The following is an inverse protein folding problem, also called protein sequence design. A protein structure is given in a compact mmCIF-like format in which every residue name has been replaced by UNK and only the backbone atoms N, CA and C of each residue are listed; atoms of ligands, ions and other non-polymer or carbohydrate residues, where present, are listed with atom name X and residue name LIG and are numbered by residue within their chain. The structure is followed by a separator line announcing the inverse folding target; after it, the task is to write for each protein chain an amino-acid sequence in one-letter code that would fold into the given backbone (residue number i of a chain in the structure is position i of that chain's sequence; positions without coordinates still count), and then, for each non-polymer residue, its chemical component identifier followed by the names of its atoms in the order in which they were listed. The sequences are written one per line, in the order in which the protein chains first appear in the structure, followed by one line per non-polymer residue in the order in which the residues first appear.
data_IF_694670558171
#
_entry.id   IF_694670558171
#
_cell.length_a   1.000
_cell.length_b   1.000
_cell.length_c   1.000
_cell.angle_alpha   90.00
_cell.angle_beta   90.00
_cell.angle_gamma   90.00
#
_symmetry.space_group_name_H-M   'P 1'
#
loop_
_entity.id
_entity.type
_entity.pdbx_description
1 polymer ?
#
# COMPACT_ATOMS: atom_id res chain seq x y z
N UNK A 1 44.48 66.88 53.25
CA UNK A 1 46.08 66.37 52.59
C UNK A 1 45.73 64.79 52.31
N UNK A 2 45.68 64.76 50.55
CA UNK A 2 45.53 63.85 50.14
C UNK A 2 44.65 63.11 49.43
N UNK A 3 44.22 63.43 48.23
CA UNK A 3 43.69 63.02 47.53
C UNK A 3 44.16 61.79 46.55
N UNK A 4 43.39 60.54 46.52
CA UNK A 4 43.54 59.30 45.99
C UNK A 4 42.78 58.80 45.10
N UNK A 5 42.16 58.67 43.81
CA UNK A 5 41.14 58.66 42.81
C UNK A 5 41.74 57.10 42.79
N UNK A 6 40.06 56.28 42.92
CA UNK A 6 40.04 55.07 42.43
C UNK A 6 39.63 55.13 40.75
N UNK A 7 39.77 54.33 39.92
CA UNK A 7 39.52 54.15 38.79
C UNK A 7 38.97 52.53 38.81
N UNK A 8 37.45 52.92 38.48
CA UNK A 8 36.33 51.48 38.22
C UNK A 8 36.42 50.91 36.94
N UNK A 9 37.11 50.13 36.43
CA UNK A 9 36.98 49.89 35.50
C UNK A 9 35.89 48.52 35.42
N UNK A 10 34.51 48.95 33.62
CA UNK A 10 33.77 48.20 33.51
C UNK A 10 34.25 47.47 33.02
N UNK A 11 34.15 45.63 33.07
CA UNK A 11 34.91 45.06 32.45
C UNK A 11 33.07 44.46 31.87
N UNK A 12 33.12 44.63 30.66
CA UNK A 12 31.42 43.97 29.78
C UNK A 12 31.84 43.12 29.52
N UNK A 13 31.03 42.05 30.49
CA UNK A 13 31.04 40.85 29.80
C UNK A 13 29.88 40.24 28.76
N UNK A 14 30.19 39.72 27.52
CA UNK A 14 29.78 40.05 26.67
C UNK A 14 29.66 38.16 26.41
N UNK A 15 28.19 38.08 26.87
CA UNK A 15 27.46 36.44 26.86
C UNK A 15 26.96 36.11 25.30
N UNK A 16 28.43 35.80 24.35
CA UNK A 16 27.54 34.90 23.52
C UNK A 16 26.88 33.79 23.65
N UNK A 17 25.56 33.90 23.77
CA UNK A 17 25.01 33.10 23.10
C UNK A 17 25.08 32.25 21.64
N UNK A 18 25.83 30.89 22.11
CA UNK A 18 26.32 29.97 21.12
C UNK A 18 24.74 29.63 20.91
N UNK A 19 23.98 29.27 20.05
CA UNK A 19 22.56 28.72 19.85
C UNK A 19 22.37 27.70 19.40
N UNK A 20 23.06 26.78 20.06
CA UNK A 20 23.34 24.99 19.71
C UNK A 20 22.22 24.76 18.98
N UNK A 21 21.33 25.00 17.90
CA UNK A 21 20.69 24.02 16.86
C UNK A 21 21.01 23.04 17.28
N UNK A 22 20.63 21.96 17.91
CA UNK A 22 20.31 20.93 18.11
C UNK A 22 19.67 20.30 16.41
N UNK A 23 20.05 20.60 15.31
CA UNK A 23 19.65 20.08 14.23
C UNK A 23 19.60 18.49 14.33
N UNK A 24 18.13 18.28 14.74
CA UNK A 24 17.39 16.78 14.13
C UNK A 24 18.48 15.57 13.59
N UNK A 25 19.53 14.85 14.06
CA UNK A 25 20.28 14.10 13.31
C UNK A 25 19.40 13.10 12.59
N UNK A 26 19.20 13.46 11.29
CA UNK A 26 18.72 12.16 10.02
C UNK A 26 18.76 10.85 10.52
N UNK A 27 17.91 9.92 10.33
CA UNK A 27 18.51 8.17 10.61
C UNK A 27 19.09 7.95 10.14
N UNK A 28 20.26 7.52 10.52
CA UNK A 28 21.24 6.56 9.41
C UNK A 28 21.16 5.31 9.32
N UNK A 29 19.67 4.84 9.55
CA UNK A 29 18.82 3.84 8.84
C UNK A 29 17.34 3.62 8.39
N UNK A 30 16.94 3.49 6.91
CA UNK A 30 15.38 3.55 6.85
C UNK A 30 15.00 1.76 6.99
N UNK A 31 13.65 1.95 7.51
CA UNK A 31 13.25 0.61 8.07
C UNK A 31 12.16 0.38 6.76
N UNK A 32 11.83 -0.36 6.25
CA UNK A 32 10.72 -0.63 5.06
C UNK A 32 10.20 -2.02 5.41
N UNK A 33 9.09 -2.02 6.34
CA UNK A 33 8.17 -3.35 6.25
C UNK A 33 7.33 -3.52 5.14
N UNK A 34 7.56 -4.77 4.48
CA UNK A 34 6.61 -5.21 3.65
C UNK A 34 5.46 -6.76 3.63
N UNK A 35 4.67 -6.11 3.64
CA UNK A 35 3.11 -6.85 4.18
C UNK A 35 2.99 -8.25 3.58
N UNK A 36 4.45 -8.78 3.30
CA UNK A 36 4.36 -10.10 2.17
C UNK A 36 5.73 -10.98 2.89
N UNK A 37 5.37 -12.80 2.29
CA UNK A 37 7.16 -13.17 2.29
C UNK A 37 7.90 -12.89 1.14
N UNK A 38 7.08 -12.68 -0.11
CA UNK A 38 8.38 -11.97 -0.92
C UNK A 38 9.14 -13.45 -1.62
N UNK A 39 9.97 -13.53 -2.56
CA UNK A 39 10.29 -13.96 -3.25
C UNK A 39 11.54 -13.58 -4.17
N UNK A 40 12.27 -14.61 -4.25
CA UNK A 40 13.56 -14.83 -5.27
C UNK A 40 14.81 -13.68 -4.02
N UNK A 41 15.51 -14.14 -5.04
CA UNK A 41 17.06 -13.43 -4.21
C UNK A 41 17.76 -11.81 -5.28
N UNK A 42 17.88 -10.91 -4.92
CA UNK A 42 17.55 -10.32 -3.30
C UNK A 42 15.69 -10.65 -2.94
N UNK A 43 15.29 -10.68 -1.92
CA UNK A 43 13.66 -11.12 -1.44
C UNK A 43 13.30 -9.74 -2.25
N UNK A 44 12.14 -9.74 -3.01
CA UNK A 44 11.05 -8.66 -3.67
C UNK A 44 9.83 -9.51 -3.86
N UNK A 45 9.02 -8.30 -4.32
CA UNK A 45 7.59 -8.93 -4.46
C UNK A 45 7.07 -7.89 -6.26
N UNK A 46 6.51 -8.81 -6.13
CA UNK A 46 5.70 -8.16 -7.54
C UNK A 46 4.25 -7.05 -7.77
N UNK A 47 3.76 -6.55 -8.76
CA UNK A 47 2.56 -6.50 -8.48
C UNK A 47 1.84 -4.77 -8.51
N UNK A 48 3.57 -4.17 -7.86
CA UNK A 48 3.53 -2.72 -7.64
C UNK A 48 4.64 -2.51 -7.72
N UNK A 49 5.04 -0.91 -7.89
CA UNK A 49 5.73 -0.06 -7.95
C UNK A 49 6.40 -0.38 -6.87
N UNK A 50 6.23 -0.54 -5.95
CA UNK A 50 7.44 -0.66 -4.87
C UNK A 50 8.25 -1.82 -4.83
N UNK A 51 7.68 -2.75 -5.58
CA UNK A 51 8.53 -3.99 -6.29
C UNK A 51 8.90 -3.91 -6.80
N UNK A 52 9.46 -2.84 -7.63
CA UNK A 52 10.36 -2.54 -9.04
C UNK A 52 11.50 -1.87 -8.26
N UNK A 53 11.22 -0.85 -6.92
CA UNK A 53 12.03 -0.20 -6.29
C UNK A 53 12.78 -1.23 -5.45
N UNK A 54 12.54 -2.35 -5.03
CA UNK A 54 13.03 -3.11 -3.96
C UNK A 54 14.30 -3.83 -5.12
N UNK A 55 13.66 -4.29 -6.32
CA UNK A 55 14.32 -5.30 -7.03
C UNK A 55 15.64 -4.55 -7.65
N UNK A 56 15.33 -3.11 -8.16
CA UNK A 56 15.85 -2.39 -8.62
C UNK A 56 16.92 -1.71 -7.88
N UNK A 57 17.07 -1.81 -6.18
CA UNK A 57 17.96 -1.05 -5.50
C UNK A 57 17.77 0.62 -5.54
N UNK A 58 16.64 0.76 -6.00
CA UNK A 58 16.56 2.68 -6.05
C UNK A 58 16.88 3.07 -5.07
N UNK A 59 16.29 2.65 -4.15
CA UNK A 59 16.32 3.52 -2.59
C UNK A 59 17.61 3.49 -1.66
N UNK A 60 18.79 2.23 -1.99
CA UNK A 60 20.00 1.94 -1.58
C UNK A 60 20.84 3.09 -2.67
N UNK A 61 20.35 3.06 -3.61
CA UNK A 61 20.83 4.42 -4.32
C UNK A 61 20.92 5.98 -4.37
N UNK A 62 19.39 5.97 -3.97
CA UNK A 62 19.10 6.94 -3.56
C UNK A 62 19.58 7.66 -2.21
N UNK A 63 19.70 7.12 -1.38
CA UNK A 63 20.38 7.03 -0.03
C UNK A 63 21.82 6.63 0.20
N UNK A 64 22.49 6.75 -0.65
CA UNK A 64 24.31 6.40 -0.86
C UNK A 64 25.12 7.68 -0.56
N UNK A 65 24.70 8.65 -1.38
CA UNK A 65 25.31 10.06 -0.95
C UNK A 65 25.11 10.20 0.43
N UNK A 66 23.93 10.36 1.27
CA UNK A 66 23.94 10.74 2.62
C UNK A 66 24.37 9.32 3.84
N UNK A 67 24.77 8.23 2.92
CA UNK A 67 25.43 7.74 4.22
C UNK A 67 24.58 6.78 4.80
N UNK A 68 23.18 6.66 4.36
CA UNK A 68 22.23 6.15 4.92
C UNK A 68 21.47 4.59 4.50
N UNK A 69 21.75 3.77 5.45
CA UNK A 69 21.42 2.52 5.31
C UNK A 69 19.86 2.03 4.74
N UNK A 70 19.48 1.75 3.88
CA UNK A 70 17.98 0.91 3.79
C UNK A 70 17.59 -0.11 3.83
N UNK A 71 17.09 -1.01 5.17
CA UNK A 71 16.58 -2.46 5.30
C UNK A 71 15.01 -2.53 4.67
N UNK A 72 15.18 -4.00 4.04
CA UNK A 72 13.49 -4.23 3.95
C UNK A 72 13.14 -5.51 4.50
N UNK A 73 12.11 -5.17 5.27
CA UNK A 73 11.64 -6.59 6.36
C UNK A 73 10.63 -6.75 5.71
N UNK A 74 10.98 -8.59 5.22
CA UNK A 74 9.65 -9.18 4.75
C UNK A 74 8.88 -9.90 5.81
N UNK A 75 7.22 -9.65 5.48
CA UNK A 75 6.65 -10.28 6.88
C UNK A 75 5.60 -11.74 6.08
N UNK A 76 5.69 -12.73 6.32
CA UNK A 76 4.87 -13.75 6.18
C UNK A 76 3.62 -13.80 6.69
N UNK A 77 3.24 -13.10 7.53
CA UNK A 77 2.01 -12.45 8.51
C UNK A 77 1.28 -11.75 8.13
N UNK A 78 2.02 -10.87 7.08
CA UNK A 78 1.30 -9.67 6.18
C UNK A 78 0.69 -8.65 7.17
N UNK A 79 -0.33 -7.43 7.12
CA UNK A 79 -0.71 -6.54 7.72
C UNK A 79 -0.06 -6.74 8.83
N UNK A 80 -0.88 -7.73 10.05
CA UNK A 80 -0.81 -7.74 11.38
C UNK A 80 0.27 -7.84 11.73
N UNK A 81 1.58 -8.17 11.26
CA UNK A 81 2.91 -8.84 11.58
C UNK A 81 3.67 -7.19 11.38
N UNK A 82 3.52 -6.74 10.40
CA UNK A 82 4.02 -4.93 9.94
C UNK A 82 3.07 -4.13 10.66
N UNK A 83 1.80 -4.66 11.18
CA UNK A 83 1.44 -3.52 12.60
C UNK A 83 2.18 -3.74 13.65
N UNK A 84 2.64 -5.26 14.08
CA UNK A 84 3.09 -5.50 15.49
C UNK A 84 4.72 -4.80 14.82
N UNK A 85 5.35 -4.71 14.14
CA UNK A 85 6.87 -3.95 13.84
C UNK A 85 6.87 -2.47 13.94
N UNK A 86 5.65 -1.79 13.46
CA UNK A 86 5.41 -0.43 13.71
C UNK A 86 4.98 -0.08 15.11
N UNK A 87 4.09 -0.77 15.34
CA UNK A 87 4.06 -0.86 17.37
C UNK A 87 5.31 -0.56 18.06
N UNK A 88 5.71 -1.39 17.42
CA UNK A 88 7.31 -1.38 18.30
C UNK A 88 8.90 -1.47 17.91
N UNK A 89 8.52 -0.23 17.10
CA UNK A 89 9.33 0.51 16.02
C UNK A 89 10.88 0.37 15.70
N UNK A 90 10.27 -1.24 15.14
CA UNK A 90 11.16 -2.24 14.01
C UNK A 90 11.29 -1.65 12.97
N UNK A 91 10.61 -0.73 12.14
CA UNK A 91 10.52 0.08 11.05
C UNK A 91 9.61 0.95 11.05
N UNK A 92 10.05 2.22 10.13
CA UNK A 92 9.88 3.54 9.79
C UNK A 92 8.64 3.58 8.75
N UNK A 93 9.00 2.65 7.76
CA UNK A 93 7.83 2.72 6.58
C UNK A 93 7.43 1.62 6.67
N UNK A 94 5.65 1.25 5.62
CA UNK A 94 5.03 0.23 5.90
C UNK A 94 4.54 0.27 4.39
N UNK A 95 4.49 -1.20 3.72
CA UNK A 95 3.78 -1.57 2.50
C UNK A 95 2.90 -2.37 2.80
N UNK A 96 1.49 -1.98 2.72
CA UNK A 96 0.66 -2.77 3.30
C UNK A 96 -0.60 -2.39 2.73
N UNK A 97 -1.69 -3.34 3.00
CA UNK A 97 -3.06 -3.48 2.44
C UNK A 97 -4.23 -2.69 3.36
N UNK A 98 -4.97 -2.01 2.82
CA UNK A 98 -6.11 -1.02 3.54
C UNK A 98 -6.31 -1.28 4.56
N UNK A 99 -7.13 -2.71 4.56
CA UNK A 99 -7.80 -2.97 6.21
C UNK A 99 -6.60 -3.27 7.12
N UNK A 100 -5.43 -3.71 6.88
CA UNK A 100 -4.45 -3.71 7.96
C UNK A 100 -3.93 -2.14 8.50
N UNK A 101 -3.70 -1.64 7.83
CA UNK A 101 -3.88 0.10 7.73
C UNK A 101 -4.64 0.40 8.84
N UNK A 102 -5.74 0.46 8.77
CA UNK A 102 -7.67 0.93 9.30
C UNK A 102 -7.12 -0.20 10.42
N UNK A 103 -6.79 -1.04 10.40
CA UNK A 103 -7.14 -2.34 12.16
C UNK A 103 -5.70 -1.16 12.73
N UNK A 104 -4.19 -1.18 12.53
CA UNK A 104 -3.60 -0.71 12.70
C UNK A 104 -3.94 0.88 13.57
N UNK A 105 -4.50 1.86 12.90
CA UNK A 105 -5.03 2.88 13.36
C UNK A 105 -5.95 2.66 14.11
N UNK A 106 -7.02 1.91 13.85
CA UNK A 106 -7.72 1.33 15.33
C UNK A 106 -7.18 1.42 16.95
N UNK A 107 -6.47 0.59 16.83
CA UNK A 107 -5.18 0.06 17.69
C UNK A 107 -4.34 1.51 18.23
N UNK A 108 -4.64 2.55 17.37
CA UNK A 108 -3.27 3.48 18.23
C UNK A 108 -2.52 3.88 17.27
N UNK A 109 -1.72 3.01 16.22
CA UNK A 109 -0.82 2.86 15.49
C UNK A 109 -1.24 4.45 14.82
N UNK A 110 -0.08 5.64 15.49
CA UNK A 110 0.07 6.90 14.61
C UNK A 110 0.71 6.76 13.35
N UNK A 111 0.21 7.08 12.07
CA UNK A 111 0.87 6.57 10.95
C UNK A 111 0.18 7.82 9.76
N UNK A 112 1.10 8.22 8.89
CA UNK A 112 0.68 8.91 7.51
C UNK A 112 0.48 7.96 6.57
N UNK A 113 -0.56 7.91 5.54
CA UNK A 113 -0.05 7.49 4.14
C UNK A 113 0.22 8.11 3.53
N UNK A 114 1.38 8.02 2.70
CA UNK A 114 2.06 8.85 1.99
C UNK A 114 1.51 8.64 -0.13
N UNK A 115 1.87 7.34 -0.22
CA UNK A 115 1.05 7.10 -1.56
C UNK A 115 0.62 5.79 -1.91
N UNK A 116 0.18 5.60 -2.49
CA UNK A 116 -0.74 4.86 -3.26
C UNK A 116 0.31 3.98 -4.03
N UNK A 117 0.63 2.64 -3.51
CA UNK A 117 1.65 1.56 -4.29
C UNK A 117 1.01 0.15 -4.81
N UNK A 118 0.39 -0.12 -5.52
CA UNK A 118 -0.31 -1.39 -6.35
C UNK A 118 -2.11 -0.98 -5.88
N UNK A 119 -2.81 -0.03 -7.01
CA UNK A 119 -4.35 -0.06 -6.43
C UNK A 119 -5.12 -1.18 -7.36
N UNK A 120 -6.25 -1.27 -7.26
CA UNK A 120 -6.90 -2.27 -8.46
C UNK A 120 -6.87 -3.36 -8.05
N UNK A 121 -6.14 -4.00 -7.16
CA UNK A 121 -5.68 -5.41 -6.96
C UNK A 121 -6.65 -6.86 -7.10
N UNK A 122 -7.12 -7.53 -8.13
CA UNK A 122 -7.87 -8.61 -8.10
C UNK A 122 -7.90 -9.35 -7.30
N UNK A 123 -9.05 -10.01 -6.96
CA UNK A 123 -9.35 -11.30 -5.64
C UNK A 123 -9.90 -12.12 -6.77
N UNK A 124 -9.25 -13.42 -6.50
CA UNK A 124 -10.10 -15.08 -7.17
C UNK A 124 -10.41 -15.43 -6.14
N UNK A 125 -11.30 -16.85 -6.82
CA UNK A 125 -11.64 -17.96 -5.70
C UNK A 125 -11.49 -19.18 -6.38
N UNK A 126 -10.23 -20.03 -5.83
CA UNK A 126 -10.19 -21.40 -6.94
C UNK A 126 -10.31 -22.65 -5.75
N UNK A 127 -10.94 -23.63 -6.80
CA UNK A 127 -10.69 -24.94 -5.88
C UNK A 127 -10.10 -26.12 -6.62
N UNK A 128 -9.64 -26.91 -5.99
CA UNK A 128 -9.13 -28.33 -6.97
C UNK A 128 -9.84 -28.85 -8.38
N UNK A 129 -9.14 -29.12 -9.20
CA UNK A 129 -9.85 -29.31 -10.76
C UNK A 129 -10.45 -30.19 -10.62
N UNK A 130 -10.80 -31.30 -9.67
CA UNK A 130 -11.87 -31.80 -9.75
C UNK A 130 -12.73 -31.82 -9.13
N UNK A 131 -13.31 -30.97 -8.51
CA UNK A 131 -13.67 -29.99 -7.55
C UNK A 131 -15.46 -29.65 -8.12
N UNK A 132 -16.08 -29.94 -7.81
CA UNK A 132 -17.44 -29.70 -8.14
C UNK A 132 -18.29 -28.50 -8.45
N UNK A 133 -17.58 -27.70 -7.02
CA UNK A 133 -17.96 -25.95 -6.73
C UNK A 133 -17.09 -25.18 -8.05
N UNK A 134 -18.49 -24.48 -8.49
CA UNK A 134 -18.40 -23.78 -9.71
C UNK A 134 -19.04 -22.45 -9.46
N UNK A 135 -19.69 -21.73 -8.22
CA UNK A 135 -19.97 -20.90 -7.67
C UNK A 135 -19.79 -20.67 -6.63
N UNK A 136 -19.85 -19.05 -6.15
CA UNK A 136 -19.23 -18.62 -4.58
C UNK A 136 -20.85 -19.23 -4.15
N UNK A 137 -22.10 -19.25 -4.41
CA UNK A 137 -23.09 -19.80 -3.28
C UNK A 137 -22.69 -21.35 -3.00
N UNK A 138 -21.95 -21.85 -3.36
CA UNK A 138 -21.89 -23.44 -3.38
C UNK A 138 -20.84 -23.50 -2.11
N UNK A 139 -20.17 -22.36 -1.96
CA UNK A 139 -19.31 -22.30 -0.71
C UNK A 139 -19.87 -22.57 0.89
N UNK A 140 -20.83 -22.65 0.87
CA UNK A 140 -21.77 -22.73 2.01
C UNK A 140 -20.98 -24.21 2.84
N UNK A 141 -20.77 -24.11 3.85
CA UNK A 141 -20.02 -25.79 4.75
C UNK A 141 -18.82 -26.06 3.96
N UNK A 142 -18.56 -25.39 3.33
CA UNK A 142 -17.29 -25.95 2.67
C UNK A 142 -16.13 -25.69 3.74
N UNK A 143 -14.65 -26.03 3.30
CA UNK A 143 -13.44 -25.57 4.23
C UNK A 143 -12.92 -24.59 2.92
N UNK A 144 -12.82 -23.14 3.61
CA UNK A 144 -12.93 -22.28 2.36
C UNK A 144 -11.11 -21.45 3.29
N UNK A 145 -9.98 -21.74 2.49
CA UNK A 145 -8.95 -20.66 3.02
C UNK A 145 -9.24 -18.70 2.94
N UNK A 146 -9.30 -18.72 3.85
CA UNK A 146 -9.06 -16.74 3.55
C UNK A 146 -7.64 -16.16 4.52
N UNK A 147 -7.10 -15.10 3.74
CA UNK A 147 -5.68 -14.71 5.05
C UNK A 147 -6.67 -13.39 5.59
N UNK A 148 -6.57 -13.98 7.09
CA UNK A 148 -7.29 -12.98 8.20
C UNK A 148 -6.71 -11.81 8.20
N UNK A 149 -7.37 -10.88 8.11
CA UNK A 149 -6.50 -9.28 8.75
C UNK A 149 -5.83 -8.43 7.58
N UNK A 150 -5.85 -9.57 6.45
CA UNK A 150 -5.27 -8.76 5.10
C UNK A 150 -6.15 -8.03 4.08
N UNK A 151 -6.08 -7.09 3.43
CA UNK A 151 -7.09 -6.32 2.31
C UNK A 151 -7.51 -7.30 1.35
N UNK A 152 -7.28 -8.61 1.07
CA UNK A 152 -8.25 -9.30 0.91
C UNK A 152 -9.08 -10.25 1.76
N UNK A 153 -9.22 -10.21 3.02
CA UNK A 153 -10.12 -10.76 4.18
C UNK A 153 -11.04 -9.78 3.87
N UNK A 154 -11.10 -8.78 3.99
CA UNK A 154 -12.33 -7.75 3.27
C UNK A 154 -12.94 -8.31 2.25
N UNK A 155 -11.93 -8.01 1.48
CA UNK A 155 -13.18 -8.49 -0.13
C UNK A 155 -13.55 -9.87 -0.47
N UNK A 156 -12.84 -10.49 0.15
CA UNK A 156 -13.49 -12.00 0.14
C UNK A 156 -14.58 -11.91 1.22
N UNK A 157 -15.05 -11.44 2.16
CA UNK A 157 -16.18 -11.16 2.80
C UNK A 157 -17.11 -10.35 2.16
N UNK A 158 -16.91 -9.08 1.49
CA UNK A 158 -17.74 -8.61 0.28
C UNK A 158 -18.51 -9.45 -0.30
N UNK A 159 -17.15 -9.60 -1.52
CA UNK A 159 -17.89 -11.04 -2.54
C UNK A 159 -18.83 -12.43 -1.85
N UNK A 160 -18.36 -13.01 -0.57
CA UNK A 160 -19.20 -13.79 -0.37
C UNK A 160 -21.17 -12.80 -0.06
N UNK A 161 -21.09 -11.79 0.52
CA UNK A 161 -22.07 -10.78 1.32
C UNK A 161 -22.91 -10.73 0.06
N UNK A 162 -22.37 -10.07 -1.27
CA UNK A 162 -22.47 -10.25 -2.54
C UNK A 162 -23.52 -11.55 -2.94
N UNK A 163 -22.92 -12.42 -2.74
CA UNK A 163 -23.54 -13.62 -3.11
C UNK A 163 -24.21 -14.74 -2.14
N UNK A 164 -25.20 -13.55 -0.92
CA UNK A 164 -26.09 -14.16 0.04
C UNK A 164 -25.31 -14.73 1.17
N UNK A 165 -23.87 -15.13 1.19
CA UNK A 165 -23.04 -15.71 2.51
C UNK A 165 -22.36 -14.72 3.65
N UNK A 166 -22.42 -15.35 4.44
CA UNK A 166 -21.86 -14.41 5.52
C UNK A 166 -19.97 -15.40 6.02
N UNK A 167 -19.31 -14.69 6.26
CA UNK A 167 -18.09 -15.68 6.55
C UNK A 167 -17.95 -17.02 7.70
N UNK A 168 -19.63 -16.57 8.40
CA UNK A 168 -19.57 -18.18 9.46
C UNK A 168 -20.20 -19.19 8.42
N UNK A 169 -21.03 -18.77 7.34
CA UNK A 169 -21.38 -19.54 6.56
C UNK A 169 -20.86 -20.74 6.07
N UNK A 170 -19.10 -20.48 5.89
CA UNK A 170 -18.08 -20.91 5.66
C UNK A 170 -17.49 -21.61 6.66
N UNK A 171 -16.67 -23.24 6.39
CA UNK A 171 -15.43 -23.72 7.37
C UNK A 171 -14.34 -22.81 7.05
N UNK A 172 -14.28 -21.46 7.48
CA UNK A 172 -12.85 -20.79 6.98
C UNK A 172 -11.76 -21.09 7.92
N UNK A 173 -10.93 -21.46 7.23
CA UNK A 173 -9.08 -21.62 7.42
C UNK A 173 -8.22 -20.37 6.88
N UNK A 174 -7.82 -19.90 8.49
CA UNK A 174 -6.96 -18.87 7.95
C UNK A 174 -5.01 -19.57 7.55
N UNK A 175 -5.01 -19.35 6.17
CA UNK A 175 -4.15 -19.20 5.92
C UNK A 175 -2.91 -18.28 5.44
N UNK A 176 -1.94 -18.31 5.26
CA UNK A 176 -0.81 -17.60 4.03
C UNK A 176 -0.78 -18.27 2.99
N UNK A 177 -0.75 -17.35 1.68
CA UNK A 177 -0.59 -17.69 0.39
C UNK A 177 -0.07 -18.82 0.24
N UNK A 178 1.10 -19.24 0.40
CA UNK A 178 2.03 -20.38 -0.10
C UNK A 178 0.97 -21.47 1.16
N UNK A 179 0.76 -21.38 2.45
CA UNK A 179 0.13 -22.77 2.91
C UNK A 179 -1.15 -22.74 2.62
N UNK A 180 -1.88 -21.95 1.67
CA UNK A 180 -3.40 -21.95 1.13
C UNK A 180 -3.06 -22.73 -0.23
N UNK A 181 -2.13 -22.64 -1.08
CA UNK A 181 -1.62 -23.50 -2.55
C UNK A 181 -1.54 -24.41 -1.91
N UNK A 182 -0.27 -24.86 -0.81
CA UNK A 182 -0.31 -26.48 -0.55
C UNK A 182 -1.61 -27.12 0.30
N UNK A 183 -2.91 -26.61 1.04
CA UNK A 183 -3.48 -26.95 1.48
C UNK A 183 -4.76 -27.29 0.37
N UNK A 184 -4.76 -26.23 -0.97
CA UNK A 184 -5.45 -26.65 -1.86
C UNK A 184 -5.00 -27.68 -2.86
N UNK A 185 -3.93 -28.42 -2.99
CA UNK A 185 -3.10 -29.17 -3.62
C UNK A 185 -3.66 -30.87 -3.05
N UNK A 186 -3.14 -30.26 -1.89
CA UNK A 186 -3.72 -31.73 -1.18
C UNK A 186 -4.67 -32.20 -0.88
N UNK A 187 -5.56 -31.05 -0.93
CA UNK A 187 -7.28 -31.67 -0.78
C UNK A 187 -7.38 -31.24 0.84
N UNK A 188 -7.09 -30.81 1.39
CA UNK A 188 -7.09 -29.99 2.44
C UNK A 188 -7.98 -28.55 2.71
N UNK A 189 -8.34 -28.10 2.05
CA UNK A 189 -9.62 -27.51 1.81
C UNK A 189 -10.05 -27.54 0.55
N UNK A 190 -11.49 -27.28 0.24
CA UNK A 190 -12.41 -27.45 -0.64
C UNK A 190 -11.94 -26.08 -2.13
N UNK A 191 -12.16 -24.78 -0.95
CA UNK A 191 -11.91 -23.78 -2.02
C UNK A 191 -10.75 -22.70 -1.34
N UNK A 192 -10.29 -21.35 -2.08
CA UNK A 192 -9.37 -20.67 -1.25
C UNK A 192 -9.42 -19.55 -2.21
N UNK A 193 -9.43 -18.01 -1.28
CA UNK A 193 -9.34 -16.82 -2.03
C UNK A 193 -8.12 -16.45 -1.93
N UNK A 194 -7.23 -15.65 -3.23
CA UNK A 194 -6.17 -15.10 -3.41
C UNK A 194 -6.31 -14.19 -4.23
N UNK A 195 -4.86 -14.18 -4.76
CA UNK A 195 -4.84 -12.94 -5.78
C UNK A 195 -4.00 -13.91 -7.35
N UNK A 196 -3.31 -13.00 -7.81
CA UNK A 196 -2.66 -13.21 -9.24
C UNK A 196 -1.77 -14.80 -8.85
N UNK A 197 -1.33 -14.50 -7.70
CA UNK A 197 -0.38 -16.17 -7.02
C UNK A 197 -0.88 -17.21 -7.81
N UNK A 198 -1.86 -17.65 -7.59
CA UNK A 198 -3.33 -18.86 -8.12
C UNK A 198 -3.00 -18.68 -9.31
N UNK A 199 -2.55 -18.25 -10.47
CA UNK A 199 -2.66 -17.45 -11.74
C UNK A 199 -1.19 -19.60 -11.94
N UNK A 200 -0.62 -19.11 -11.28
CA UNK A 200 0.65 -20.46 -11.53
C UNK A 200 0.16 -21.54 -10.77
N UNK A 201 -0.61 -21.62 -9.96
CA UNK A 201 -1.43 -22.88 -9.90
C UNK A 201 -2.36 -23.48 -10.76
N UNK A 202 -2.93 -22.69 -11.35
CA UNK A 202 -3.78 -23.05 -12.64
C UNK A 202 -2.96 -23.50 -13.63
N UNK A 203 -2.25 -22.92 -13.76
CA UNK A 203 -1.00 -23.14 -15.09
C UNK A 203 -0.51 -24.59 -15.14
N UNK A 204 -0.47 -24.82 -13.87
CA UNK A 204 0.19 -26.05 -13.63
C UNK A 204 -0.91 -27.20 -14.06
N UNK A 205 -1.85 -27.09 -13.64
CA UNK A 205 -3.34 -27.67 -13.93
C UNK A 205 -3.90 -28.32 -12.12
N UNK A 206 -3.17 -27.66 -11.28
CA UNK A 206 -3.29 -28.02 -9.81
C UNK A 206 -5.31 -26.96 -9.44
N UNK A 207 -5.17 -25.99 -10.08
CA UNK A 207 -6.20 -25.20 -9.39
C UNK A 207 -7.03 -24.41 -10.57
N UNK A 208 -8.36 -24.63 -10.46
CA UNK A 208 -9.48 -23.89 -11.22
C UNK A 208 -9.84 -22.58 -10.77
N UNK A 209 -9.47 -21.77 -11.20
CA UNK A 209 -10.31 -20.67 -10.95
C UNK A 209 -12.18 -20.51 -10.92
N UNK A 210 -12.99 -20.34 -10.10
CA UNK A 210 -14.22 -19.91 -10.81
C UNK A 210 -14.92 -18.52 -10.62
N UNK A 211 -13.95 -17.88 -9.84
CA UNK A 211 -14.58 -16.70 -9.75
C UNK A 211 -13.55 -15.56 -10.16
N UNK A 212 -13.53 -14.62 -10.19
CA UNK A 212 -13.09 -13.47 -10.32
C UNK A 212 -13.52 -11.87 -10.30
N UNK A 213 -12.86 -10.78 -9.55
CA UNK A 213 -13.38 -9.38 -9.68
C UNK A 213 -13.05 -8.95 -10.58
N UNK A 214 -12.14 -9.11 -11.66
CA UNK A 214 -11.90 -8.53 -12.67
C UNK A 214 -12.69 -7.83 -13.07
N UNK A 215 -13.09 -7.02 -13.79
CA UNK A 215 -14.00 -6.11 -14.81
C UNK A 215 -15.32 -6.16 -13.75
N UNK A 216 -15.49 -6.52 -12.42
CA UNK A 216 -16.58 -5.85 -11.89
C UNK A 216 -16.20 -4.80 -11.16
N UNK A 217 -17.34 -4.45 -10.29
CA UNK A 217 -16.91 -2.83 -9.14
C UNK A 217 -16.02 -2.65 -8.68
N UNK A 218 -15.19 -2.06 -8.61
CA UNK A 218 -13.71 -1.34 -8.21
C UNK A 218 -13.87 -1.12 -7.02
N UNK A 219 -15.01 -1.73 -6.01
CA UNK A 219 -15.35 -1.84 -4.62
C UNK A 219 -14.81 -3.55 -4.07
N UNK A 220 -14.80 -3.96 -5.22
CA UNK A 220 -14.15 -5.43 -5.41
C UNK A 220 -12.76 -5.48 -5.52
N UNK A 221 -12.09 -4.29 -5.15
CA UNK A 221 -10.66 -4.42 -5.35
C UNK A 221 -9.99 -4.29 -4.03
N UNK A 222 -8.78 -4.71 -4.10
CA UNK A 222 -7.64 -4.89 -3.01
C UNK A 222 -6.91 -3.38 -3.28
N UNK A 223 -6.47 -2.42 -2.42
CA UNK A 223 -5.55 -1.49 -2.14
C UNK A 223 -4.21 -1.69 -1.52
N UNK A 224 -3.22 -1.31 -1.87
CA UNK A 224 -2.29 -0.95 -0.86
C UNK A 224 -0.91 0.18 -1.53
N UNK A 225 -0.73 0.62 -0.08
CA UNK A 225 0.04 2.00 0.33
C UNK A 225 1.06 1.64 0.98
N UNK A 226 1.83 2.92 0.88
CA UNK A 226 3.25 3.16 1.66
C UNK A 226 2.87 4.02 2.82
N UNK A 227 3.04 3.61 3.89
CA UNK A 227 2.88 4.18 4.81
C UNK A 227 4.06 4.81 5.83
N UNK A 228 4.03 5.92 6.64
CA UNK A 228 4.96 6.20 7.65
C UNK A 228 4.81 6.06 8.95
N UNK A 229 5.76 5.61 10.32
CA UNK A 229 5.26 6.77 11.30
C UNK A 229 5.08 7.82 11.20
N UNK A 230 4.86 8.33 11.98
CA UNK A 230 4.18 9.91 12.51
C UNK A 230 5.39 10.60 13.47
N UNK A 231 6.32 10.03 14.29
CA UNK A 231 7.30 10.37 14.48
C UNK A 231 8.56 10.80 13.68
N UNK A 232 8.42 9.33 12.85
CA UNK A 232 9.97 9.23 11.96
C UNK A 232 9.59 10.86 10.87
N UNK A 233 8.23 10.78 10.54
CA UNK A 233 7.93 11.21 9.43
C UNK A 233 8.22 13.45 9.56
N UNK A 234 7.98 13.37 11.63
CA UNK A 234 8.50 14.92 11.67
C UNK A 234 9.49 15.22 12.46
N UNK A 235 10.47 13.84 12.70
CA UNK A 235 11.71 13.98 12.52
C UNK A 235 13.07 13.84 11.97
N UNK A 236 12.34 13.42 10.51
CA UNK A 236 13.04 13.00 8.96
C UNK A 236 12.54 13.52 7.88
N UNK A 237 11.93 14.52 7.92
CA UNK A 237 10.90 14.73 6.65
C UNK A 237 11.44 14.82 5.20
N UNK A 238 12.78 14.89 5.26
CA UNK A 238 13.87 15.18 4.21
C UNK A 238 13.93 13.29 3.68
N UNK A 239 14.03 12.45 4.65
CA UNK A 239 14.11 11.45 4.54
C UNK A 239 12.68 10.35 3.62
N UNK A 240 11.87 11.30 4.58
CA UNK A 240 10.54 10.70 4.21
C UNK A 240 10.45 11.30 2.52
N UNK A 241 10.69 12.46 2.30
CA UNK A 241 10.55 12.99 1.07
C UNK A 241 11.28 12.19 0.00
N UNK A 242 12.50 11.79 0.24
CA UNK A 242 13.12 11.15 -0.77
C UNK A 242 12.86 9.89 -0.64
N UNK A 243 11.99 8.82 -0.20
CA UNK A 243 11.72 7.77 0.02
C UNK A 243 9.98 8.14 -1.40
N UNK A 244 9.18 8.80 -0.53
CA UNK A 244 8.21 9.49 -1.87
C UNK A 244 8.63 9.33 -3.26
N UNK A 245 9.65 10.33 -3.31
CA UNK A 245 10.25 10.31 -4.66
C UNK A 245 10.73 9.09 -5.63
N UNK A 246 11.67 8.77 -4.73
CA UNK A 246 11.56 6.84 -5.25
C UNK A 246 10.83 6.54 -5.58
N UNK A 247 9.31 6.21 -4.63
CA UNK A 247 8.10 5.73 -5.09
C UNK A 247 7.27 6.26 -6.08
N UNK A 248 7.73 7.42 -6.58
CA UNK A 248 6.64 8.37 -7.13
C UNK A 248 7.50 7.77 -9.06
N UNK A 249 8.82 7.99 -8.95
CA UNK A 249 9.71 7.45 -10.14
C UNK A 249 9.42 5.86 -11.00
N UNK A 250 9.11 5.22 -9.70
CA UNK A 250 8.59 3.67 -9.90
C UNK A 250 7.25 3.67 -10.30
N UNK A 251 6.57 4.79 -10.00
CA UNK A 251 5.02 4.14 -10.18
C UNK A 251 5.10 4.67 -11.80
N UNK A 252 5.71 6.01 -12.08
CA UNK A 252 6.00 6.85 -13.45
C UNK A 252 6.11 5.36 -14.42
N UNK A 253 7.41 5.43 -13.79
CA UNK A 253 8.24 3.97 -15.07
C UNK A 253 7.60 2.62 -15.07
N UNK A 254 6.89 2.36 -13.93
CA UNK A 254 5.70 1.24 -13.63
C UNK A 254 4.49 1.30 -14.60
N UNK A 255 3.91 2.55 -14.89
CA UNK A 255 2.72 3.35 -15.33
C UNK A 255 2.95 2.75 -17.18
N UNK A 256 4.41 3.23 -17.56
CA UNK A 256 4.45 2.95 -19.20
C UNK A 256 4.05 1.97 -19.66
N UNK A 257 3.42 2.04 -20.52
CA UNK A 257 3.34 0.64 -21.44
C UNK A 257 4.66 -0.22 -21.91
N UNK A 258 5.27 1.38 -22.72
CA UNK A 258 6.70 0.75 -23.40
C UNK A 258 7.66 -0.05 -22.53
N UNK A 259 7.27 -0.15 -20.77
CA UNK A 259 8.09 -0.85 -20.22
C UNK A 259 7.21 -2.12 -19.39
N UNK A 260 6.08 -2.24 -20.08
CA UNK A 260 5.21 -3.81 -19.77
C UNK A 260 6.04 -4.97 -19.83
N UNK A 261 6.96 -5.43 -20.41
CA UNK A 261 7.86 -6.38 -20.62
C UNK A 261 8.20 -6.46 -19.51
N UNK A 262 9.25 -5.55 -19.55
CA UNK A 262 10.20 -5.07 -18.42
C UNK A 262 9.65 -5.33 -16.76
N UNK A 263 8.91 -4.89 -16.59
CA UNK A 263 8.01 -4.75 -15.57
C UNK A 263 7.55 -5.77 -15.09
N UNK A 264 6.92 -6.93 -15.78
CA UNK A 264 7.00 -8.40 -15.84
C UNK A 264 7.77 -9.02 -15.83
N UNK A 265 9.29 -9.14 -16.60
CA UNK A 265 10.09 -9.44 -16.07
C UNK A 265 10.64 -9.23 -14.63
N UNK A 266 10.65 -7.87 -14.15
CA UNK A 266 11.36 -7.40 -12.76
C UNK A 266 10.20 -8.04 -11.67
N UNK A 267 8.88 -8.29 -11.73
CA UNK A 267 8.09 -8.66 -11.25
C UNK A 267 8.28 -10.00 -11.15
N UNK A 268 8.89 -11.08 -12.00
CA UNK A 268 9.20 -12.29 -11.99
C UNK A 268 10.09 -13.05 -11.28
N UNK A 269 10.96 -11.75 -11.17
CA UNK A 269 11.79 -12.50 -9.93
C UNK A 269 11.26 -12.68 -8.33
N UNK A 270 10.00 -12.50 -8.34
CA UNK A 270 9.34 -12.31 -7.11
C UNK A 270 9.08 -14.33 -7.05
N UNK A 271 8.97 -15.02 -8.03
CA UNK A 271 8.98 -16.07 -8.43
C UNK A 271 7.62 -16.65 -8.85
N UNK A 272 6.95 -15.60 -8.82
CA UNK A 272 5.37 -15.84 -9.76
C UNK A 272 5.72 -15.05 -11.67
N UNK A 273 5.65 -16.32 -12.15
CA UNK A 273 6.03 -16.72 -13.46
C UNK A 273 5.55 -15.36 -14.18
N UNK A 274 5.76 -15.10 -15.41
CA UNK A 274 6.00 -14.36 -16.48
C UNK A 274 4.85 -13.88 -17.15
N UNK A 275 4.12 -15.07 -17.49
CA UNK A 275 2.80 -15.68 -17.49
C UNK A 275 1.60 -15.18 -17.50
N UNK A 276 1.67 -15.39 -15.64
CA UNK A 276 0.64 -14.70 -14.75
C UNK A 276 0.20 -13.61 -14.89
N UNK A 277 1.76 -13.19 -14.84
CA UNK A 277 1.35 -11.12 -14.65
C UNK A 277 1.03 -10.82 -16.15
N UNK A 278 0.92 -11.49 -17.04
CA UNK A 278 0.72 -11.29 -18.54
C UNK A 278 -1.15 -11.33 -18.34
N UNK A 279 -1.65 -12.46 -17.46
CA UNK A 279 -2.72 -12.74 -17.19
C UNK A 279 -3.37 -12.07 -16.49
N UNK A 280 -2.61 -11.42 -15.67
CA UNK A 280 -3.45 -10.28 -14.74
C UNK A 280 -3.36 -9.03 -14.87
N UNK A 281 -2.61 -8.93 -15.48
CA UNK A 281 -3.10 -7.36 -16.75
C UNK A 281 -3.57 -7.39 -18.08
N UNK A 282 -4.19 -8.61 -18.54
CA UNK A 282 -4.55 -8.77 -19.83
C UNK A 282 -5.83 -7.69 -19.80
N UNK A 283 -5.90 -6.91 -20.81
CA UNK A 283 -6.92 -5.48 -20.68
C UNK A 283 -6.77 -4.57 -19.77
N UNK A 284 -6.03 -4.64 -19.22
CA UNK A 284 -5.45 -3.55 -18.09
C UNK A 284 -4.60 -2.27 -18.33
N UNK A 285 -4.72 -0.94 -18.48
CA UNK A 285 -3.56 -0.17 -18.49
C UNK A 285 -2.67 -0.73 -17.14
N UNK A 286 -1.29 -0.19 -17.29
CA UNK A 286 -0.06 -0.12 -16.47
C UNK A 286 -0.62 0.83 -15.61
N UNK A 287 -1.34 2.11 -15.77
CA UNK A 287 -1.71 3.55 -15.28
C UNK A 287 -2.59 3.20 -14.20
N UNK A 288 -2.93 2.63 -14.25
CA UNK A 288 -4.65 2.12 -13.40
C UNK A 288 -4.31 1.52 -12.46
N UNK A 289 -3.32 0.78 -12.06
CA UNK A 289 -2.65 -0.46 -10.94
C UNK A 289 -1.41 0.41 -10.49
N UNK A 290 -1.01 1.08 -11.41
CA UNK A 290 0.60 1.73 -10.76
C UNK A 290 0.27 3.55 -10.26
N UNK A 291 -0.76 3.97 -10.50
CA UNK A 291 -0.92 5.42 -9.99
C UNK A 291 -0.89 5.33 -8.57
N UNK A 292 0.25 6.76 -8.09
CA UNK A 292 0.54 7.10 -6.95
C UNK A 292 -0.64 7.65 -6.27
N UNK A 293 -1.50 8.21 -6.68
CA UNK A 293 -2.36 9.15 -6.20
C UNK A 293 -3.35 8.54 -5.31
N UNK A 294 -3.31 9.42 -4.35
CA UNK A 294 -4.85 9.85 -3.18
C UNK A 294 -5.57 10.12 -3.96
N UNK A 295 -6.50 9.96 -5.09
CA UNK A 295 -7.56 10.28 -5.03
C UNK A 295 -9.07 10.33 -4.58
N UNK A 296 -9.88 10.45 -5.35
CA UNK A 296 -11.48 10.70 -4.64
C UNK A 296 -11.63 8.95 -3.81
N UNK A 297 -11.16 8.40 -4.90
CA UNK A 297 -11.47 6.47 -5.14
C UNK A 297 -10.70 6.34 -3.79
N UNK A 298 -9.90 6.41 -3.71
CA UNK A 298 -8.84 5.61 -2.41
C UNK A 298 -9.81 6.11 -1.37
N UNK A 299 -9.69 7.39 -1.08
CA UNK A 299 -10.08 7.88 0.08
C UNK A 299 -11.23 7.06 0.30
N UNK A 300 -12.45 7.21 -0.99
CA UNK A 300 -13.78 6.26 -0.35
C UNK A 300 -13.30 4.89 0.01
N UNK A 301 -12.77 4.12 -0.77
CA UNK A 301 -11.88 2.89 -0.61
C UNK A 301 -11.78 2.67 1.18
N UNK A 302 -11.07 4.01 1.78
CA UNK A 302 -10.76 3.68 3.18
C UNK A 302 -12.05 3.93 3.79
N UNK A 303 -12.63 5.01 3.82
CA UNK A 303 -13.93 5.10 4.14
C UNK A 303 -14.94 3.92 4.39
N UNK A 304 -14.60 2.76 3.70
CA UNK A 304 -15.47 1.97 3.06
C UNK A 304 -15.25 1.00 4.01
N UNK A 305 -13.83 0.72 3.63
CA UNK A 305 -12.93 -0.14 4.75
C UNK A 305 -13.29 -0.08 6.20
N UNK A 306 -13.16 0.59 6.60
CA UNK A 306 -13.71 1.65 8.05
C UNK A 306 -14.89 1.58 8.48
N UNK A 307 -15.85 1.77 7.32
CA UNK A 307 -17.58 1.39 7.94
C UNK A 307 -17.40 -0.35 7.75
N UNK A 308 -16.75 -0.91 6.64
CA UNK A 308 -17.39 -2.13 6.60
C UNK A 308 -16.57 -3.00 8.08
N UNK A 309 -15.31 -2.43 8.33
CA UNK A 309 -14.39 -3.20 9.30
C UNK A 309 -15.16 -2.84 10.57
N UNK A 310 -16.12 -1.88 10.78
CA UNK A 310 -16.76 -1.40 12.03
C UNK A 310 -18.13 -2.82 12.55
N UNK A 311 -18.84 -3.24 11.20
CA UNK A 311 -20.21 -3.39 10.88
C UNK A 311 -19.39 -5.24 10.72
N UNK A 312 -18.32 -5.30 10.67
CA UNK A 312 -17.95 -6.93 10.74
C UNK A 312 -17.12 -6.88 12.14
N UNK A 313 -16.98 -5.79 13.16
CA UNK A 313 -16.05 -6.16 14.03
C UNK A 313 -15.12 -6.26 14.07
N UNK A 314 -14.00 -6.16 12.76
CA UNK A 314 -12.65 -6.24 13.15
C UNK A 314 -12.10 -5.20 13.42
N UNK A 315 -12.82 -4.03 13.44
CA UNK A 315 -12.24 -3.05 14.82
C UNK A 315 -14.00 -2.59 16.16
N UNK A 316 -13.00 -1.77 16.97
CA UNK A 316 -13.85 -1.77 18.02
C UNK A 316 -14.34 -0.19 18.22
N UNK A 317 -13.37 1.14 17.33
CA UNK A 317 -13.41 2.26 16.74
C UNK A 317 -13.86 3.18 15.91
N UNK A 318 -14.32 3.64 15.45
CA UNK A 318 -14.45 4.42 14.20
C UNK A 318 -12.74 5.35 14.50
N UNK A 319 -12.64 5.22 12.91
CA UNK A 319 -11.21 5.53 12.63
C UNK A 319 -10.89 6.82 11.56
N UNK A 320 -10.90 8.23 12.00
CA UNK A 320 -10.90 9.16 11.08
C UNK A 320 -10.33 9.00 9.69
N UNK A 321 -10.25 8.76 8.68
CA UNK A 321 -9.71 9.10 7.40
C UNK A 321 -9.12 10.57 7.08
N UNK A 322 -9.88 11.11 7.31
CA UNK A 322 -9.68 12.67 7.37
C UNK A 322 -8.20 13.15 7.86
N UNK A 323 -7.17 13.74 7.45
CA UNK A 323 -6.08 13.98 8.04
C UNK A 323 -5.34 12.53 8.36
N UNK A 324 -5.49 11.96 7.79
CA UNK A 324 -4.39 10.50 7.69
C UNK A 324 -3.76 10.74 6.36
N UNK A 325 -4.31 10.87 5.49
CA UNK A 325 -3.44 11.15 4.32
C UNK A 325 -2.61 12.27 3.97
N UNK A 326 -1.35 12.36 4.04
CA UNK A 326 -0.51 13.27 4.03
C UNK A 326 0.13 13.43 2.55
N UNK A 327 -0.70 14.55 1.52
CA UNK A 327 -0.45 14.45 0.25
C UNK A 327 0.80 15.07 -0.67
N UNK A 328 1.44 16.05 0.81
CA UNK A 328 2.20 17.10 0.87
C UNK A 328 3.65 16.26 0.26
N UNK A 329 4.03 15.33 0.63
CA UNK A 329 5.43 15.14 0.13
C UNK A 329 5.29 14.13 -1.84
N UNK A 330 3.93 13.38 -1.83
CA UNK A 330 3.85 13.63 -3.00
C UNK A 330 3.56 14.49 -3.68
N UNK A 331 2.29 15.29 -3.47
CA UNK A 331 2.63 16.68 -4.64
C UNK A 331 4.16 17.23 -5.05
N UNK A 332 4.79 17.45 -3.85
CA UNK A 332 6.11 18.20 -4.01
C UNK A 332 6.60 16.90 -5.12
N UNK A 333 6.40 15.42 -4.46
CA UNK A 333 7.52 14.81 -5.55
C UNK A 333 6.94 14.31 -7.20
N UNK A 334 5.21 14.57 -7.47
CA UNK A 334 4.65 15.12 -8.88
C UNK A 334 5.55 16.09 -9.46
N UNK A 335 5.67 17.38 -8.42
CA UNK A 335 6.06 18.81 -9.12
C UNK A 335 7.84 18.47 -9.56
N UNK A 336 8.34 18.31 -8.47
CA UNK A 336 9.73 18.32 -9.14
C UNK A 336 9.89 17.32 -10.15
N UNK A 337 9.53 16.35 -10.35
CA UNK A 337 9.69 15.15 -11.58
C UNK A 337 8.31 15.70 -12.85
N UNK A 338 7.55 16.67 -12.92
CA UNK A 338 6.84 17.25 -13.97
C UNK A 338 6.00 16.34 -14.33
N UNK A 339 5.70 15.43 -13.11
CA UNK A 339 4.57 14.35 -13.30
C UNK A 339 2.89 14.84 -12.35
N UNK A 340 2.81 15.81 -12.19
CA UNK A 340 1.09 16.27 -11.95
C UNK A 340 0.33 16.45 -12.89
N UNK A 341 0.40 15.57 -14.19
CA UNK A 341 -0.88 15.37 -15.27
C UNK A 341 -0.58 14.39 -15.64
N UNK A 342 0.44 13.12 -15.58
CA UNK A 342 0.83 12.46 -15.93
C UNK A 342 -0.39 10.95 -16.00
N UNK A 343 -1.30 10.90 -14.55
CA UNK A 343 -1.85 10.13 -13.91
C UNK A 343 -3.55 11.22 -14.09
N UNK A 344 -4.64 10.38 -14.65
CA UNK A 344 -6.36 10.85 -14.45
C UNK A 344 -6.52 10.40 -13.19
N UNK A 345 -7.22 11.89 -12.08
CA UNK A 345 -7.54 10.83 -11.17
C UNK A 345 -8.61 10.18 -11.03
N UNK A 346 -9.31 9.37 -10.05
CA UNK A 346 -10.98 8.86 -10.04
C UNK A 346 -11.78 9.26 -9.32
N UNK A 347 -12.82 9.62 -9.87
CA UNK A 347 -13.90 9.81 -8.82
C UNK A 347 -14.02 8.59 -7.73
N UNK A 348 -14.71 8.96 -6.70
CA UNK A 348 -15.33 7.58 -5.90
C UNK A 348 -15.93 7.04 -6.39
N UNK A 349 -16.28 6.55 -7.09
CA UNK A 349 -16.86 5.69 -7.90
C UNK A 349 -15.84 4.50 -8.44
N UNK A 350 -15.03 5.42 -8.58
CA UNK A 350 -13.92 4.56 -9.32
C UNK A 350 -13.61 4.81 -10.74
N UNK A 351 -14.61 5.95 -11.67
CA UNK A 351 -14.34 6.32 -13.01
C UNK A 351 -13.33 7.23 -12.98
N UNK A 352 -12.54 7.46 -14.12
CA UNK A 352 -11.80 8.88 -14.71
C UNK A 352 -12.64 10.15 -14.18
N UNK A 353 -12.12 11.06 -13.16
CA UNK A 353 -12.81 12.18 -12.99
C UNK A 353 -12.91 13.37 -14.14
N UNK A 354 -13.98 13.60 -14.26
CA UNK A 354 -14.02 14.87 -15.35
C UNK A 354 -12.52 15.68 -14.87
N UNK A 355 -12.17 16.65 -15.56
CA UNK A 355 -11.25 17.73 -15.33
C UNK A 355 -11.68 18.79 -14.53
N UNK A 356 -11.62 19.02 -13.64
CA UNK A 356 -12.29 19.83 -12.28
C UNK A 356 -12.40 21.44 -12.98
N UNK A 357 -11.50 21.42 -14.44
CA UNK A 357 -11.33 22.94 -15.11
C UNK A 357 -12.51 22.78 -15.44
N UNK A 358 -13.40 22.20 -16.26
CA UNK A 358 -14.47 22.57 -16.71
C UNK A 358 -15.80 22.54 -16.37
N UNK A 359 -15.89 22.30 -15.14
CA UNK A 359 -16.90 22.97 -14.30
C UNK A 359 -16.94 24.29 -13.97
N UNK A 360 -15.49 25.51 -13.48
CA UNK A 360 -15.89 26.45 -13.87
C UNK A 360 -16.20 27.49 -14.64
N UNK A 361 -16.26 27.09 -16.22
CA UNK A 361 -16.38 27.38 -17.15
C UNK A 361 -17.73 27.51 -18.15
N UNK A 362 -18.63 26.40 -17.14
CA UNK A 362 -19.90 26.11 -17.29
C UNK A 362 -20.96 26.66 -16.07
N UNK A 363 -20.56 27.18 -15.29
CA UNK A 363 -21.07 27.94 -13.95
C UNK A 363 -21.34 29.51 -14.16
N UNK A 364 -19.85 30.20 -15.52
CA UNK A 364 -20.23 31.86 -15.46
C UNK A 364 -20.81 32.30 -16.41
N UNK A 365 -21.72 31.77 -17.08
CA UNK A 365 -22.61 32.25 -18.75
C UNK A 365 -24.21 31.74 -18.47
N UNK A 366 -24.72 32.16 -16.89
CA UNK A 366 -26.15 32.49 -16.62
C UNK A 366 -26.73 33.74 -15.70
N UNK A 367 -25.81 34.83 -16.05
CA UNK A 367 -26.70 35.77 -15.51
C UNK A 367 -26.19 37.22 -16.24
N UNK A 368 -27.03 37.70 -17.14
CA UNK A 368 -26.87 39.16 -17.40
C UNK A 368 -28.54 39.58 -17.80
N UNK A 369 -29.02 40.58 -17.25
CA UNK A 369 -30.54 40.60 -17.20
C UNK A 369 -31.44 41.25 -18.20
#
# INVERSE_FOLDING_TARGET
MNVLASWAARAAVSLSLAGFTLGAQAADVVRIGVATAGGGDPITWGGSPGGVVRANQWLEEAFKADGVKVEWLFFKGAGPAVNEALSNKQIDFAYQGDLPSVVGRANGLKTRLLVVSGARNNLYVVTPPGSKLTKIEELKDQKVSIFRGTNGHLVAINVLAAHGLAERDIKGVNLDSGSAQAALVSNGVDAAFGGYEWFKVRDQGLARIIYSTRGQDPAYTRQASLLVRDDFARDNPAQVQKVVDVFVRAAHWSSDEKNREALFRIWEKSGVPYASWQAEFEQQALSDRNSPLIDDFIVARYKAVVADALKLKLIRRDVAVDGWFDPSFLQQALKSQGLEQYWKPYDATGKTASNPTARQASAGDGARP
#
